data_IF_239377384046
#
_entry.id   IF_239377384046
#
_cell.length_a   1.000
_cell.length_b   1.000
_cell.length_c   1.000
_cell.angle_alpha   90.00
_cell.angle_beta   90.00
_cell.angle_gamma   90.00
#
_symmetry.space_group_name_H-M   'P 1'
#
loop_
_entity.id
_entity.type
_entity.pdbx_description
1 polymer ?
#
# COMPACT_ATOMS: atom_id res chain seq x y z
N UNK A 1 11.52 -52.36 23.24
CA UNK A 1 10.37 -51.40 22.91
C UNK A 1 10.68 -49.70 22.80
N UNK A 2 10.02 -49.29 21.65
CA UNK A 2 10.56 -47.61 21.51
C UNK A 2 9.01 -47.31 20.46
N UNK A 3 8.28 -46.60 21.20
CA UNK A 3 7.36 -45.91 20.25
C UNK A 3 7.83 -44.88 19.57
N UNK A 4 7.88 -44.55 18.39
CA UNK A 4 7.90 -43.17 17.73
C UNK A 4 6.80 -42.92 18.14
N UNK A 5 6.98 -41.17 18.92
CA UNK A 5 6.35 -39.95 19.17
C UNK A 5 6.26 -39.53 17.68
N UNK A 6 5.48 -39.61 16.51
CA UNK A 6 4.79 -38.26 15.42
C UNK A 6 4.69 -37.08 16.56
N UNK A 7 5.66 -36.21 16.27
CA UNK A 7 5.71 -34.85 16.32
C UNK A 7 4.53 -34.19 14.90
N UNK A 8 2.93 -34.61 16.52
CA UNK A 8 2.28 -33.34 15.28
C UNK A 8 2.40 -32.11 15.70
N UNK A 9 3.02 -31.84 14.43
CA UNK A 9 3.22 -30.25 13.85
C UNK A 9 1.69 -29.14 14.18
N UNK A 10 1.74 -28.72 15.34
CA UNK A 10 0.51 -27.73 15.31
C UNK A 10 0.28 -26.51 14.29
N UNK A 11 -0.59 -26.92 13.28
CA UNK A 11 -0.59 -25.71 12.10
C UNK A 11 -1.00 -24.85 12.90
N UNK A 12 -0.23 -23.77 12.92
CA UNK A 12 -0.13 -22.57 13.66
C UNK A 12 -1.21 -21.42 12.08
N UNK A 13 -2.30 -21.10 12.79
CA UNK A 13 -3.24 -19.92 11.61
C UNK A 13 -2.58 -18.38 12.07
N UNK A 14 -1.89 -17.61 10.96
CA UNK A 14 -1.72 -16.12 11.58
C UNK A 14 -2.72 -15.48 10.81
N UNK A 15 -3.56 -14.30 11.19
CA UNK A 15 -4.69 -13.92 10.64
C UNK A 15 -3.25 -12.45 10.02
N UNK A 16 -3.14 -12.81 9.04
CA UNK A 16 -3.05 -11.75 7.93
C UNK A 16 -3.40 -10.69 7.70
N UNK A 17 -3.43 -9.15 7.77
CA UNK A 17 -3.85 -8.26 7.56
C UNK A 17 -4.44 -8.06 6.16
N UNK A 18 -5.61 -7.46 5.84
CA UNK A 18 -5.99 -7.57 4.24
C UNK A 18 -5.28 -6.30 3.71
N UNK A 19 -4.62 -7.07 2.26
CA UNK A 19 -4.12 -5.95 1.52
C UNK A 19 -4.95 -5.19 0.73
N UNK A 20 -5.03 -4.45 0.96
CA UNK A 20 -5.34 -2.83 -0.52
C UNK A 20 -4.44 -2.30 -1.28
N UNK A 21 -5.51 -1.94 -2.26
CA UNK A 21 -4.77 -1.59 -3.84
C UNK A 21 -5.07 0.19 -3.93
N UNK A 22 -4.35 0.92 -4.22
CA UNK A 22 -4.57 2.43 -4.58
C UNK A 22 -5.63 2.52 -5.43
N UNK A 23 -6.83 3.47 -5.10
CA UNK A 23 -8.07 3.05 -6.68
C UNK A 23 -7.01 4.34 -7.53
N UNK A 24 -7.46 4.51 -8.58
CA UNK A 24 -7.09 5.43 -9.65
C UNK A 24 -7.22 6.99 -9.46
N UNK A 25 -6.44 8.69 -9.13
CA UNK A 25 -6.97 9.44 -8.75
C UNK A 25 -6.08 10.35 -9.36
N UNK A 26 -6.56 11.58 -10.06
CA UNK A 26 -6.28 12.55 -10.35
C UNK A 26 -5.23 13.23 -10.05
N UNK A 27 -4.13 12.65 -9.53
CA UNK A 27 -3.13 13.44 -8.76
C UNK A 27 -2.50 14.71 -9.55
N UNK A 28 -2.92 14.80 -10.63
CA UNK A 28 -2.24 15.50 -11.40
C UNK A 28 -2.72 17.26 -11.39
N UNK A 29 -4.19 16.43 -11.37
CA UNK A 29 -5.15 18.15 -10.62
C UNK A 29 -4.48 18.61 -9.22
N UNK A 30 -4.63 17.35 -8.56
CA UNK A 30 -4.62 17.33 -7.05
C UNK A 30 -3.53 18.42 -6.79
N UNK A 31 -2.42 17.88 -6.92
CA UNK A 31 -1.01 18.29 -6.74
C UNK A 31 -0.63 19.57 -7.51
N UNK A 32 -1.47 20.00 -8.22
CA UNK A 32 -1.26 21.17 -8.85
C UNK A 32 -0.57 22.48 -8.57
N UNK A 33 0.76 22.71 -8.66
CA UNK A 33 1.18 23.81 -8.10
C UNK A 33 1.58 23.15 -6.21
N UNK A 34 1.54 22.38 -6.03
CA UNK A 34 2.26 21.67 -5.02
C UNK A 34 3.40 21.07 -4.70
N UNK A 35 3.53 20.15 -6.40
CA UNK A 35 4.93 19.32 -6.48
C UNK A 35 5.35 19.70 -7.84
N UNK A 36 6.82 19.55 -8.45
CA UNK A 36 7.44 19.82 -9.71
C UNK A 36 6.20 18.67 -10.54
N UNK A 37 5.96 18.65 -11.91
CA UNK A 37 5.23 17.93 -12.49
C UNK A 37 5.71 16.54 -12.58
N UNK A 38 7.27 16.12 -12.61
CA UNK A 38 8.39 15.37 -13.03
C UNK A 38 7.81 14.22 -11.70
N UNK A 39 7.63 14.81 -10.31
CA UNK A 39 7.44 14.06 -9.46
C UNK A 39 6.08 13.82 -9.56
N UNK A 40 4.92 14.50 -9.85
CA UNK A 40 3.54 14.28 -9.73
C UNK A 40 3.50 13.11 -10.77
N UNK A 41 3.94 12.98 -11.82
CA UNK A 41 3.61 12.16 -12.85
C UNK A 41 4.18 10.79 -12.31
N UNK A 42 5.89 10.57 -11.67
CA UNK A 42 6.15 9.36 -10.76
C UNK A 42 5.35 9.02 -9.59
N UNK A 43 5.06 9.78 -9.29
CA UNK A 43 3.37 9.39 -7.82
C UNK A 43 2.87 8.83 -8.71
N UNK A 44 2.15 9.45 -9.46
CA UNK A 44 0.88 8.59 -10.48
C UNK A 44 1.22 7.09 -11.03
N UNK A 45 2.53 7.30 -11.58
CA UNK A 45 3.41 6.47 -12.37
C UNK A 45 3.58 4.73 -11.03
N UNK A 46 3.80 5.31 -10.08
CA UNK A 46 4.01 4.52 -8.79
C UNK A 46 2.68 3.90 -8.76
N UNK A 47 1.63 4.67 -8.46
CA UNK A 47 0.14 4.30 -7.78
C UNK A 47 -0.21 3.43 -8.53
N UNK A 48 -0.05 3.68 -10.12
CA UNK A 48 -0.57 2.84 -11.08
C UNK A 48 0.27 1.50 -11.14
N UNK A 49 1.32 0.92 -10.84
CA UNK A 49 2.09 -0.23 -10.68
C UNK A 49 1.96 -1.03 -9.32
N UNK A 50 1.87 -0.17 -8.36
CA UNK A 50 1.18 -1.03 -7.27
C UNK A 50 -0.04 -1.52 -7.02
N UNK A 51 -1.15 -0.60 -8.03
CA UNK A 51 -2.63 -1.37 -8.55
C UNK A 51 -2.18 -2.04 -9.32
N UNK A 52 -1.59 -2.49 -10.70
CA UNK A 52 -1.47 -3.11 -11.30
C UNK A 52 -1.20 -4.35 -10.85
N UNK A 53 0.28 -4.49 -9.98
CA UNK A 53 0.78 -5.68 -9.63
C UNK A 53 -0.18 -5.95 -8.47
N UNK A 54 -0.56 -4.97 -7.56
CA UNK A 54 -1.05 -6.17 -6.54
C UNK A 54 -2.64 -6.69 -7.09
N UNK A 55 -3.40 -6.05 -8.38
CA UNK A 55 -4.21 -6.82 -8.73
C UNK A 55 -3.82 -8.05 -9.81
N UNK A 56 -3.03 -7.89 -10.42
CA UNK A 56 -2.74 -9.24 -11.29
C UNK A 56 -1.92 -10.00 -10.37
N UNK A 57 -1.03 -10.27 -9.23
CA UNK A 57 -0.61 -11.44 -8.66
C UNK A 57 -1.27 -11.47 -7.61
N UNK A 58 -2.66 -10.76 -7.16
CA UNK A 58 -3.44 -11.03 -5.86
C UNK A 58 -2.31 -10.87 -4.69
N UNK A 59 -1.35 -9.62 -5.05
CA UNK A 59 -0.20 -9.47 -3.95
C UNK A 59 0.81 -10.42 -4.00
N UNK A 60 0.97 -11.50 -4.57
CA UNK A 60 1.77 -12.45 -4.71
C UNK A 60 3.34 -11.95 -4.57
N UNK A 61 3.51 -11.08 -5.62
CA UNK A 61 4.57 -10.34 -6.16
C UNK A 61 5.27 -9.25 -4.76
N UNK A 62 5.63 -10.02 -3.68
CA UNK A 62 5.80 -9.04 -2.55
C UNK A 62 6.87 -8.45 -2.68
N UNK A 63 7.88 -9.13 -3.44
CA UNK A 63 9.48 -8.17 -3.61
C UNK A 63 9.23 -6.58 -4.14
N UNK A 64 8.68 -7.00 -5.65
CA UNK A 64 7.99 -6.00 -6.88
C UNK A 64 7.25 -4.63 -5.82
N UNK A 65 6.14 -4.97 -5.02
CA UNK A 65 5.15 -4.50 -4.58
C UNK A 65 5.65 -3.49 -3.27
N UNK A 66 6.72 -4.47 -2.77
CA UNK A 66 7.35 -3.42 -1.70
C UNK A 66 8.42 -2.75 -1.79
N UNK A 67 9.35 -3.15 -3.24
CA UNK A 67 10.09 -1.93 -3.75
C UNK A 67 9.31 -0.68 -4.34
N UNK A 68 8.17 -0.82 -5.26
CA UNK A 68 7.34 0.10 -5.71
C UNK A 68 6.65 1.31 -4.24
N UNK A 69 6.24 0.65 -3.17
CA UNK A 69 5.47 1.29 -1.60
C UNK A 69 6.75 1.90 -1.08
N UNK A 70 7.95 1.22 -0.83
CA UNK A 70 9.29 2.21 -0.44
C UNK A 70 9.59 3.46 -1.78
N UNK A 71 9.24 3.22 -2.74
CA UNK A 71 9.62 4.77 -3.32
C UNK A 71 8.63 5.34 -3.51
N UNK A 72 7.25 4.90 -3.65
CA UNK A 72 6.20 6.00 -3.46
C UNK A 72 6.06 6.62 -1.91
N UNK A 73 6.69 6.33 -0.74
CA UNK A 73 6.90 6.39 0.41
C UNK A 73 7.57 7.64 0.41
N UNK A 74 8.86 7.30 -0.41
CA UNK A 74 10.34 8.45 -0.02
C UNK A 74 9.49 9.94 -0.83
N UNK A 75 8.98 9.30 -2.45
CA UNK A 75 8.24 10.43 -2.97
C UNK A 75 7.24 11.54 -1.93
N UNK A 76 6.60 10.40 -1.25
CA UNK A 76 5.29 10.99 -0.17
C UNK A 76 6.27 12.28 0.54
N UNK A 77 7.10 11.47 1.80
CA UNK A 77 7.58 12.03 2.55
C UNK A 77 8.18 13.47 2.10
N UNK A 78 8.96 13.35 1.03
CA UNK A 78 9.61 14.47 0.19
C UNK A 78 8.92 15.56 0.48
N UNK A 79 7.32 15.29 -0.55
CA UNK A 79 6.74 16.41 -0.19
C UNK A 79 5.71 16.72 0.87
N UNK A 80 5.80 16.34 2.35
CA UNK A 80 5.20 16.48 3.36
C UNK A 80 6.67 17.08 3.88
N UNK A 81 7.81 17.05 4.02
CA UNK A 81 8.81 18.10 4.34
C UNK A 81 8.52 18.86 3.88
N UNK A 82 8.22 19.23 2.33
CA UNK A 82 8.43 20.51 1.61
C UNK A 82 7.31 21.73 1.84
N UNK A 83 6.41 21.10 2.70
CA UNK A 83 5.40 21.59 3.38
C UNK A 83 5.05 21.39 4.33
N UNK A 84 5.34 22.10 5.27
CA UNK A 84 4.67 22.14 6.85
C UNK A 84 3.21 22.10 7.09
N UNK A 85 2.75 21.88 6.49
CA UNK A 85 1.36 21.73 6.67
C UNK A 85 0.23 20.86 6.06
N UNK A 86 0.49 19.57 6.51
CA UNK A 86 0.11 17.92 5.80
C UNK A 86 -1.27 18.63 5.51
N UNK A 87 -1.52 18.40 3.82
CA UNK A 87 -1.80 19.43 3.29
C UNK A 87 -3.83 18.23 3.33
N UNK A 88 -4.54 18.77 4.50
CA UNK A 88 -5.63 18.34 4.90
C UNK A 88 -6.75 18.82 4.24
N UNK A 89 -7.85 18.30 3.22
CA UNK A 89 -8.26 18.49 2.25
C UNK A 89 -8.22 19.10 0.66
N UNK A 90 -7.22 18.82 0.27
CA UNK A 90 -6.36 19.74 -0.97
C UNK A 90 -6.03 17.89 -1.88
N UNK A 91 -6.49 16.99 -1.30
CA UNK A 91 -6.35 15.33 -1.96
C UNK A 91 -6.36 14.33 -1.29
N UNK A 92 -7.21 13.62 -1.86
CA UNK A 92 -8.55 13.21 -2.27
C UNK A 92 -7.66 11.15 -3.01
N UNK A 93 -7.42 10.82 -2.00
CA UNK A 93 -6.81 9.11 -1.88
C UNK A 93 -7.31 8.35 -1.77
N UNK A 94 -7.72 7.47 -2.35
CA UNK A 94 -8.72 6.38 -2.38
C UNK A 94 -7.94 4.90 -2.01
N UNK A 95 -8.18 3.98 -1.58
CA UNK A 95 -7.53 2.59 -0.96
C UNK A 95 -9.01 1.75 -1.23
N UNK A 96 -8.70 0.17 -1.94
CA UNK A 96 -9.91 -0.78 -1.81
C UNK A 96 -9.14 -2.01 -1.31
N UNK A 97 -9.92 -2.44 -0.93
CA UNK A 97 -9.68 -3.82 -0.14
C UNK A 97 -9.69 -5.23 -1.27
N UNK A 98 -7.71 -5.52 -1.74
CA UNK A 98 -7.61 -6.55 -2.70
C UNK A 98 -8.90 -7.99 -2.42
N UNK A 99 -9.33 -7.74 -3.70
CA UNK A 99 -10.82 -9.54 -3.22
C UNK A 99 -12.20 -8.94 -3.28
N UNK A 100 -12.25 -7.49 -2.62
CA UNK A 100 -13.76 -7.75 -2.15
C UNK A 100 -14.19 -6.51 -2.72
N UNK A 101 -15.18 -6.54 -4.31
CA UNK A 101 -16.12 -5.70 -4.84
C UNK A 101 -16.82 -4.82 -4.68
N UNK A 102 -17.19 -4.65 -3.37
CA UNK A 102 -18.67 -3.68 -2.56
C UNK A 102 -18.23 -3.47 -1.16
N UNK A 103 -16.95 -3.90 -0.72
CA UNK A 103 -17.27 -3.07 0.89
C UNK A 103 -15.78 -2.73 1.31
N UNK A 104 -15.66 -1.16 1.64
CA UNK A 104 -14.69 -0.67 2.20
C UNK A 104 -13.60 0.02 1.14
N UNK A 105 -13.79 0.92 0.04
CA UNK A 105 -13.60 2.30 -0.18
C UNK A 105 -13.26 2.72 1.30
N UNK A 106 -11.84 3.02 1.44
CA UNK A 106 -11.84 4.28 1.90
C UNK A 106 -11.08 5.28 1.48
N UNK A 107 -11.46 6.23 1.89
CA UNK A 107 -10.91 7.63 1.12
C UNK A 107 -9.99 8.74 2.39
N UNK A 108 -9.29 8.81 2.09
CA UNK A 108 -8.41 9.81 2.51
C UNK A 108 -8.24 11.00 1.97
N UNK A 109 -8.51 12.23 3.00
CA UNK A 109 -8.30 13.31 2.76
C UNK A 109 -7.11 14.44 2.67
N UNK A 110 -5.92 13.60 3.26
CA UNK A 110 -4.44 14.01 3.56
C UNK A 110 -3.73 13.17 2.77
N UNK A 111 -2.06 13.69 3.02
CA UNK A 111 -0.90 13.26 2.85
C UNK A 111 -0.73 12.30 3.92
N UNK A 112 -0.81 12.45 5.41
CA UNK A 112 -0.27 11.67 5.86
C UNK A 112 -1.16 10.20 6.30
N UNK A 113 -2.57 10.11 6.06
CA UNK A 113 -3.35 9.17 5.53
C UNK A 113 -3.00 8.71 4.86
N UNK A 114 -2.10 8.99 3.78
CA UNK A 114 -1.80 8.51 2.18
C UNK A 114 -0.63 7.51 3.01
N UNK A 115 0.14 7.93 3.57
CA UNK A 115 1.70 7.34 3.98
C UNK A 115 1.25 6.37 5.09
N UNK A 116 0.07 6.50 5.98
CA UNK A 116 -0.51 5.56 6.76
C UNK A 116 -0.87 4.13 5.92
N UNK A 117 -1.41 4.21 4.70
CA UNK A 117 -2.05 3.55 4.18
C UNK A 117 -1.05 2.56 3.74
N UNK A 118 -0.07 2.85 3.03
CA UNK A 118 1.32 2.57 2.17
C UNK A 118 1.98 1.60 3.01
N UNK A 119 2.70 2.60 4.90
CA UNK A 119 3.27 1.57 6.01
C UNK A 119 2.30 0.37 6.28
N UNK A 120 1.44 0.47 6.43
CA UNK A 120 -0.23 -0.47 6.25
C UNK A 120 -0.22 -1.61 5.66
N UNK A 121 0.59 -1.33 3.90
CA UNK A 121 0.57 -2.17 3.36
C UNK A 121 1.76 -2.62 3.39
N UNK A 122 2.57 -2.01 3.45
CA UNK A 122 4.11 -2.78 3.72
C UNK A 122 4.19 -3.36 5.17
N UNK A 123 3.52 -3.25 5.95
CA UNK A 123 3.29 -4.08 7.16
C UNK A 123 2.47 -5.70 6.99
N UNK A 124 1.18 -5.64 5.91
CA UNK A 124 0.32 -6.45 5.03
C UNK A 124 1.35 -7.71 4.78
N UNK A 125 2.34 -6.82 3.53
CA UNK A 125 3.35 -7.83 2.72
C UNK A 125 4.08 -8.54 3.80
N UNK A 126 4.58 -7.84 4.24
CA UNK A 126 5.83 -8.43 5.53
C UNK A 126 5.04 -9.81 6.17
N UNK A 127 3.59 -9.19 6.58
CA UNK A 127 3.30 -10.60 7.55
C UNK A 127 2.42 -11.37 6.59
N UNK A 128 2.19 -11.42 5.05
CA UNK A 128 1.81 -12.51 4.29
C UNK A 128 3.40 -13.25 3.71
N UNK A 129 4.45 -12.60 3.74
CA UNK A 129 5.51 -13.53 3.74
C UNK A 129 6.00 -14.37 4.48
N UNK A 130 5.70 -14.09 5.78
CA UNK A 130 6.06 -14.68 7.24
C UNK A 130 4.64 -15.49 7.37
N UNK A 131 3.87 -15.61 7.12
CA UNK A 131 2.99 -16.83 7.05
C UNK A 131 2.75 -17.75 5.75
N UNK A 132 3.84 -17.26 4.67
CA UNK A 132 4.07 -18.55 3.73
C UNK A 132 4.96 -19.43 3.82
#
# INVERSE_FOLDING_TARGET
GRKDKKRTIQESVVFVLQLRVPVQSDLQRQLKGVAPKTTIDRLTCLRNQIQLVAEDTGGSAISELRTALEEYLSLLTGLVKKKNDGMEGCVEFKWKTLGDGRRGDICFTNLWMEILAVIHMMAALVLTEANS
#
